data_IF_399130453215
#
_entry.id   IF_399130453215
#
_cell.length_a   1.000
_cell.length_b   1.000
_cell.length_c   1.000
_cell.angle_alpha   90.00
_cell.angle_beta   90.00
_cell.angle_gamma   90.00
#
_symmetry.space_group_name_H-M   'P 1'
#
loop_
_entity.id
_entity.type
_entity.pdbx_description
1 polymer ?
#
# COMPACT_ATOMS: atom_id res chain seq x y z
N UNK A 1 -21.82 -0.89 -1.95
CA UNK A 1 -20.41 -0.91 -1.02
C UNK A 1 -20.60 0.20 -0.19
N UNK A 2 -21.07 -0.68 1.22
CA UNK A 2 -20.66 0.13 2.19
C UNK A 2 -19.71 -0.13 3.09
N UNK A 3 -18.72 1.02 3.55
CA UNK A 3 -17.51 0.58 4.76
C UNK A 3 -18.02 1.40 5.92
N UNK A 4 -17.93 0.64 7.32
CA UNK A 4 -18.17 0.37 8.23
C UNK A 4 -17.04 0.23 9.00
N UNK A 5 -16.94 1.06 10.05
CA UNK A 5 -15.55 0.91 11.67
C UNK A 5 -16.82 0.49 12.37
N UNK A 6 -15.69 -0.78 13.33
CA UNK A 6 -16.62 -1.28 14.16
C UNK A 6 -15.95 -0.97 15.67
N UNK A 7 -16.04 -0.76 16.73
CA UNK A 7 -15.28 -0.42 17.87
C UNK A 7 -15.71 -1.47 18.90
N UNK A 8 -15.22 -2.65 19.57
CA UNK A 8 -15.31 -3.70 20.76
C UNK A 8 -15.14 -3.44 21.88
N UNK A 9 -15.92 -3.06 22.82
CA UNK A 9 -15.66 -2.39 23.79
C UNK A 9 -15.59 -3.65 24.77
N UNK A 10 -14.60 -4.23 24.92
CA UNK A 10 -13.85 -4.91 26.53
C UNK A 10 -12.27 -4.71 26.96
N UNK A 11 -12.29 -5.38 28.32
CA UNK A 11 -11.01 -5.08 28.40
C UNK A 11 -9.91 -6.35 28.27
N UNK A 12 -10.66 -7.50 27.62
CA UNK A 12 -9.37 -8.79 27.22
C UNK A 12 -8.21 -7.99 26.56
N UNK A 13 -6.97 -7.94 26.99
CA UNK A 13 -6.03 -7.74 26.33
C UNK A 13 -5.42 -8.06 24.85
N UNK A 14 -5.78 -9.48 24.56
CA UNK A 14 -5.48 -9.76 23.42
C UNK A 14 -6.58 -10.35 21.84
N UNK A 15 -7.48 -9.15 22.62
CA UNK A 15 -8.76 -9.48 21.58
C UNK A 15 -9.05 -7.95 20.88
N UNK A 16 -9.15 -8.49 19.33
CA UNK A 16 -9.56 -7.04 18.54
C UNK A 16 -10.03 -5.78 18.98
N UNK A 17 -9.32 -4.40 19.26
CA UNK A 17 -10.27 -3.50 19.61
C UNK A 17 -11.20 -2.63 18.44
N UNK A 18 -11.03 -2.86 17.32
CA UNK A 18 -11.22 -2.27 16.12
C UNK A 18 -11.46 -3.36 14.66
N UNK A 19 -12.75 -3.25 13.90
CA UNK A 19 -12.99 -3.47 12.86
C UNK A 19 -13.11 -2.89 11.71
N UNK A 20 -12.86 -2.80 10.50
CA UNK A 20 -12.69 -2.14 9.16
C UNK A 20 -13.64 -3.08 8.00
N UNK A 21 -14.20 -2.90 7.66
CA UNK A 21 -15.25 -3.66 6.85
C UNK A 21 -15.82 -2.78 5.75
N UNK A 22 -15.22 -3.50 4.38
CA UNK A 22 -15.87 -3.13 3.42
C UNK A 22 -16.85 -4.05 2.79
N UNK A 23 -18.17 -3.82 2.98
CA UNK A 23 -19.42 -5.05 2.76
C UNK A 23 -20.12 -4.59 1.47
N UNK A 24 -20.54 -5.88 0.97
CA UNK A 24 -21.51 -5.63 -0.25
C UNK A 24 -22.61 -5.36 -0.23
N UNK A 25 -23.81 -5.32 -1.46
CA UNK A 25 -24.97 -4.81 -1.36
C UNK A 25 -26.01 -5.95 -0.47
N UNK A 26 -25.01 -7.09 -0.66
CA UNK A 26 -26.15 -8.03 0.06
C UNK A 26 -25.30 -8.76 1.22
N UNK A 27 -24.57 -7.67 1.87
CA UNK A 27 -23.95 -7.26 3.27
C UNK A 27 -22.98 -8.54 3.70
N UNK A 28 -22.37 -8.82 2.73
CA UNK A 28 -20.93 -9.72 3.23
C UNK A 28 -19.83 -8.89 2.99
N UNK A 29 -18.85 -9.66 3.41
CA UNK A 29 -17.52 -8.71 3.73
C UNK A 29 -16.75 -8.79 2.51
N UNK A 30 -16.10 -7.94 2.00
CA UNK A 30 -14.97 -8.28 1.23
C UNK A 30 -13.95 -7.69 1.08
N UNK A 31 -13.47 -6.92 2.24
CA UNK A 31 -12.33 -6.56 2.57
C UNK A 31 -12.45 -6.13 4.31
N UNK A 32 -11.48 -6.95 5.07
CA UNK A 32 -11.52 -6.73 6.45
C UNK A 32 -10.20 -6.57 7.47
N UNK A 33 -10.26 -5.61 8.27
CA UNK A 33 -9.07 -5.28 9.19
C UNK A 33 -9.07 -5.38 10.42
N UNK A 34 -8.74 -5.92 10.89
CA UNK A 34 -8.74 -6.61 12.64
C UNK A 34 -7.44 -5.57 13.38
N UNK A 35 -7.71 -4.81 13.88
CA UNK A 35 -6.72 -3.94 14.71
C UNK A 35 -6.83 -4.58 16.13
N UNK A 36 -5.72 -4.77 17.65
CA UNK A 36 -5.19 -5.51 18.25
C UNK A 36 -4.78 -4.18 19.02
N UNK A 37 -4.93 -3.84 20.69
CA UNK A 37 -4.09 -3.05 21.42
C UNK A 37 -2.84 -3.15 21.18
N UNK A 38 -2.07 -4.08 21.31
CA UNK A 38 -0.92 -4.35 20.57
C UNK A 38 -0.25 -3.62 19.44
N UNK A 39 -0.84 -3.42 18.24
CA UNK A 39 -0.88 -2.59 17.10
C UNK A 39 -0.75 -3.84 16.39
N UNK A 40 -0.82 -5.02 16.74
CA UNK A 40 -0.99 -6.12 15.62
C UNK A 40 -1.94 -5.89 14.43
N UNK A 41 -2.00 -6.33 13.34
CA UNK A 41 -2.74 -6.10 12.53
C UNK A 41 -3.07 -7.41 11.67
N UNK A 42 -4.21 -8.25 11.38
CA UNK A 42 -4.96 -8.89 10.73
C UNK A 42 -6.15 -8.30 9.38
N UNK A 43 -5.95 -8.98 8.47
CA UNK A 43 -7.03 -8.64 7.36
C UNK A 43 -7.12 -10.13 6.54
N UNK A 44 -8.41 -9.62 5.99
CA UNK A 44 -8.66 -10.49 4.74
C UNK A 44 -9.49 -9.80 3.76
N UNK A 45 -9.58 -10.60 2.80
CA UNK A 45 -9.96 -9.94 1.32
C UNK A 45 -10.09 -11.17 0.52
N UNK A 46 -10.74 -11.06 -0.49
CA UNK A 46 -11.07 -12.26 -1.30
C UNK A 46 -9.79 -12.98 -2.46
N UNK A 47 -8.46 -11.94 -1.83
CA UNK A 47 -7.56 -12.82 -2.66
C UNK A 47 -6.73 -12.91 -1.51
N UNK A 48 -6.51 -13.06 -0.20
CA UNK A 48 -5.56 -12.46 1.06
C UNK A 48 -6.08 -12.96 2.09
N UNK A 49 -5.36 -13.76 3.27
CA UNK A 49 -5.82 -13.94 4.41
C UNK A 49 -4.77 -14.13 5.67
N UNK A 50 -4.58 -12.96 6.59
CA UNK A 50 -3.35 -12.90 7.20
C UNK A 50 -4.22 -12.90 8.84
N UNK A 51 -4.41 -14.08 9.74
CA UNK A 51 -4.77 -13.95 11.01
C UNK A 51 -6.58 -13.80 11.13
N UNK A 52 -7.42 -13.03 10.02
CA UNK A 52 -8.30 -12.68 9.78
C UNK A 52 -9.16 -13.39 8.54
N UNK A 53 -10.37 -13.62 8.87
CA UNK A 53 -11.14 -14.52 7.75
C UNK A 53 -12.71 -13.45 7.58
N UNK A 54 -12.49 -13.59 6.13
CA UNK A 54 -14.35 -13.01 5.80
C UNK A 54 -15.64 -13.71 6.44
N UNK A 55 -16.47 -12.69 7.04
CA UNK A 55 -17.85 -13.41 7.74
C UNK A 55 -18.66 -14.31 6.65
N UNK A 56 -18.36 -15.44 6.81
CA UNK A 56 -19.33 -16.34 5.83
C UNK A 56 -20.90 -15.74 6.02
N UNK A 57 -21.90 -15.05 6.69
CA UNK A 57 -22.79 -14.75 6.57
C UNK A 57 -22.83 -12.72 6.95
N UNK A 58 -23.77 -12.28 6.47
CA UNK A 58 -23.72 -11.23 6.61
C UNK A 58 -23.52 -10.30 7.95
N UNK A 59 -22.97 -9.51 7.60
CA UNK A 59 -22.36 -8.60 9.12
C UNK A 59 -23.35 -7.93 9.90
N UNK A 60 -24.57 -7.36 9.17
CA UNK A 60 -25.26 -6.67 9.74
C UNK A 60 -24.78 -5.38 9.12
N UNK A 61 -26.27 -4.50 9.56
CA UNK A 61 -26.27 -2.99 9.45
C UNK A 61 -25.36 -2.43 10.38
N UNK A 62 -24.88 -1.10 9.71
CA UNK A 62 -24.19 0.10 11.02
C UNK A 62 -24.80 0.03 11.97
N UNK A 63 -26.15 0.07 12.14
CA UNK A 63 -27.66 0.14 13.41
C UNK A 63 -27.42 -0.60 14.17
N UNK A 64 -27.70 -2.13 13.29
CA UNK A 64 -27.95 -3.03 13.44
C UNK A 64 -26.40 -3.20 15.07
N UNK A 65 -25.10 -3.27 14.59
CA UNK A 65 -24.12 -3.47 15.00
C UNK A 65 -24.17 -2.28 16.66
N UNK A 66 -23.94 -1.03 16.14
CA UNK A 66 -24.55 0.08 17.05
C UNK A 66 -25.02 -0.17 18.38
N UNK A 67 -26.14 -1.07 17.81
CA UNK A 67 -27.35 -1.17 18.77
C UNK A 67 -26.99 -2.27 19.91
N UNK A 68 -26.11 -2.99 19.47
CA UNK A 68 -24.92 -3.91 21.00
C UNK A 68 -24.10 -3.00 21.92
N UNK A 69 -24.17 -3.15 22.97
CA UNK A 69 -23.76 -2.36 23.94
C UNK A 69 -22.22 -2.42 24.66
N UNK A 70 -21.56 -3.70 23.80
CA UNK A 70 -20.74 -4.14 23.41
C UNK A 70 -19.88 -3.47 22.25
N UNK A 71 -20.50 -3.14 21.54
CA UNK A 71 -20.30 -2.10 20.30
C UNK A 71 -20.45 -0.85 20.28
N UNK A 72 -19.25 -0.03 19.20
CA UNK A 72 -19.34 1.30 18.69
C UNK A 72 -19.50 1.28 16.95
N UNK A 73 -20.21 1.53 16.44
CA UNK A 73 -20.04 1.76 15.07
C UNK A 73 -20.32 2.52 14.53
N UNK A 74 -19.66 3.16 13.42
CA UNK A 74 -19.77 4.51 12.49
C UNK A 74 -19.57 4.02 10.93
N UNK A 75 -20.53 4.10 10.11
CA UNK A 75 -20.39 4.69 8.71
C UNK A 75 -19.44 5.22 8.58
N UNK A 76 -17.97 5.08 8.01
CA UNK A 76 -16.70 5.51 7.25
C UNK A 76 -17.06 5.83 5.83
N UNK A 77 -16.15 6.71 5.19
CA UNK A 77 -15.91 6.69 3.90
C UNK A 77 -15.39 5.75 3.09
N UNK A 78 -15.37 5.71 1.56
CA UNK A 78 -14.98 4.62 0.73
C UNK A 78 -13.54 4.97 1.00
N UNK A 79 -13.11 6.43 1.18
CA UNK A 79 -11.89 7.15 1.01
C UNK A 79 -10.94 6.51 2.67
N UNK A 80 -11.88 6.88 3.66
CA UNK A 80 -11.30 6.59 4.92
C UNK A 80 -10.85 5.13 4.95
N UNK A 81 -11.59 4.35 4.54
CA UNK A 81 -11.52 2.81 4.44
C UNK A 81 -10.07 2.11 3.60
N UNK A 82 -9.95 3.14 2.23
CA UNK A 82 -8.91 2.81 1.87
C UNK A 82 -7.57 3.09 1.90
N UNK A 83 -7.55 4.74 2.86
CA UNK A 83 -6.56 4.90 3.54
C UNK A 83 -5.88 4.24 4.80
N UNK A 84 -6.77 3.28 5.18
CA UNK A 84 -6.59 2.38 6.52
C UNK A 84 -5.96 1.26 5.92
N UNK A 85 -6.83 0.80 4.80
CA UNK A 85 -5.88 -0.02 3.90
C UNK A 85 -5.01 -0.86 3.66
N UNK A 86 -4.57 1.18 3.05
CA UNK A 86 -3.62 1.18 2.75
C UNK A 86 -2.38 1.44 3.49
N UNK A 87 -2.60 1.73 4.64
CA UNK A 87 -1.59 2.13 6.38
C UNK A 87 -1.59 0.68 6.91
N UNK A 88 -2.36 -0.53 6.89
CA UNK A 88 -2.41 -1.13 7.35
C UNK A 88 -2.08 -2.89 6.85
N UNK A 89 -2.63 -2.92 5.66
CA UNK A 89 -2.35 -3.56 4.86
C UNK A 89 -1.74 -3.53 3.58
N UNK A 90 -1.41 -2.18 3.37
CA UNK A 90 -0.96 -1.99 1.89
C UNK A 90 1.11 -1.81 2.28
N UNK A 91 1.28 -3.46 2.45
CA UNK A 91 2.32 -3.43 2.70
C UNK A 91 2.94 -4.77 2.57
N UNK A 92 2.88 -4.89 1.12
CA UNK A 92 3.83 -5.85 0.41
C UNK A 92 5.28 -5.27 0.18
N UNK A 93 5.58 -3.48 0.57
CA UNK A 93 6.76 -3.18 0.41
C UNK A 93 7.27 -2.19 1.40
N UNK A 94 6.73 -2.03 2.24
CA UNK A 94 7.00 -1.24 3.48
C UNK A 94 7.23 -2.90 4.38
N UNK A 95 7.06 -3.93 4.35
CA UNK A 95 7.97 -4.68 4.78
C UNK A 95 9.31 -5.15 3.11
N UNK A 96 9.50 -4.52 3.22
CA UNK A 96 10.53 -5.02 1.61
C UNK A 96 11.64 -4.24 2.82
N UNK A 97 11.58 -3.45 4.01
CA UNK A 97 13.14 -3.05 4.31
C UNK A 97 13.42 -3.61 5.40
N UNK A 98 11.85 -4.08 6.62
CA UNK A 98 12.50 -5.12 7.36
C UNK A 98 12.10 -6.54 7.03
N UNK A 99 11.83 -6.71 6.11
CA UNK A 99 11.75 -8.19 5.98
C UNK A 99 11.83 -8.42 3.77
N UNK A 100 12.78 -8.58 3.12
CA UNK A 100 12.45 -8.54 1.64
C UNK A 100 12.57 -9.91 1.37
N UNK A 101 11.82 -11.11 1.83
CA UNK A 101 12.04 -12.03 1.82
C UNK A 101 9.94 -12.47 0.74
N UNK A 102 9.09 -11.42 1.12
CA UNK A 102 7.61 -11.65 0.55
C UNK A 102 8.26 -11.11 -1.50
N UNK A 103 9.14 -10.25 -1.28
CA UNK A 103 9.31 -9.29 -2.30
C UNK A 103 10.64 -10.41 -3.80
N UNK A 104 11.40 -10.74 -2.31
CA UNK A 104 12.80 -11.62 -3.22
C UNK A 104 11.64 -13.14 -3.70
N UNK A 105 10.59 -13.57 -3.35
CA UNK A 105 9.71 -14.07 -4.26
C UNK A 105 9.09 -13.84 -5.42
N UNK A 106 8.38 -13.08 -5.16
CA UNK A 106 7.79 -12.36 -6.60
C UNK A 106 9.10 -12.10 -7.43
N UNK A 107 10.21 -12.24 -7.28
CA UNK A 107 11.50 -11.97 -8.77
C UNK A 107 11.83 -12.95 -8.36
N UNK A 108 11.87 -14.03 -8.08
CA UNK A 108 12.75 -15.49 -7.88
C UNK A 108 14.38 -14.68 -6.96
N UNK A 109 14.07 -14.48 -6.36
CA UNK A 109 15.30 -13.74 -5.65
C UNK A 109 15.88 -12.52 -6.74
N UNK A 110 15.78 -12.10 -7.63
CA UNK A 110 15.82 -11.32 -8.71
C UNK A 110 15.61 -9.91 -8.58
N UNK A 111 15.33 -9.32 -7.34
CA UNK A 111 14.80 -7.57 -7.22
C UNK A 111 15.22 -6.92 -8.45
N UNK A 112 14.48 -6.36 -9.02
CA UNK A 112 14.95 -5.38 -10.07
C UNK A 112 15.71 -4.44 -9.58
N UNK A 113 16.65 -3.65 -9.85
CA UNK A 113 17.21 -2.57 -9.57
C UNK A 113 16.59 -1.33 -9.33
N UNK A 114 16.70 -0.39 -8.47
CA UNK A 114 16.43 1.07 -8.47
C UNK A 114 17.62 1.89 -8.77
N UNK A 115 18.47 1.72 -9.00
CA UNK A 115 19.81 2.24 -9.66
C UNK A 115 19.50 2.60 -11.00
N UNK A 116 19.43 3.95 -11.65
CA UNK A 116 19.69 4.41 -12.95
C UNK A 116 18.14 4.28 -13.95
N UNK A 117 17.03 3.99 -12.55
CA UNK A 117 15.84 3.92 -13.39
C UNK A 117 15.20 5.61 -13.94
N UNK A 118 14.16 5.48 -14.62
CA UNK A 118 13.74 6.98 -15.09
C UNK A 118 12.45 7.01 -14.41
N UNK A 119 12.14 8.39 -13.90
CA UNK A 119 11.01 9.07 -13.35
C UNK A 119 10.13 9.78 -14.59
N UNK A 120 9.23 8.46 -14.75
CA UNK A 120 8.21 9.12 -15.83
C UNK A 120 7.41 9.82 -15.44
N UNK A 121 6.69 9.80 -13.94
CA UNK A 121 5.65 10.44 -13.62
C UNK A 121 6.08 11.16 -12.16
N UNK A 122 5.76 12.29 -12.17
CA UNK A 122 5.86 12.82 -10.54
C UNK A 122 4.45 13.32 -10.06
N UNK A 123 3.82 12.95 -9.32
CA UNK A 123 2.48 14.08 -8.86
C UNK A 123 1.64 13.72 -8.15
N UNK A 124 0.92 14.87 -7.64
CA UNK A 124 0.00 14.51 -6.29
C UNK A 124 -1.33 13.93 -6.80
N UNK A 125 -1.55 12.80 -5.80
CA UNK A 125 -3.04 12.07 -6.01
C UNK A 125 -4.08 13.14 -5.16
N UNK A 126 -3.66 13.71 -3.89
CA UNK A 126 -4.11 14.39 -2.54
C UNK A 126 -3.35 15.27 -2.35
N UNK A 127 -3.57 16.36 -0.96
CA UNK A 127 -2.64 16.54 0.05
C UNK A 127 -1.86 16.25 0.45
N UNK A 128 -2.00 14.88 0.62
CA UNK A 128 -0.67 13.88 1.50
C UNK A 128 -0.57 12.76 0.62
N UNK A 129 -0.92 12.80 -0.49
CA UNK A 129 -0.23 11.74 -1.09
C UNK A 129 0.64 11.78 -2.74
N UNK A 130 1.38 11.64 -3.13
CA UNK A 130 2.10 11.50 -3.95
C UNK A 130 2.55 9.98 -4.40
N UNK A 131 2.01 10.02 -6.18
CA UNK A 131 2.17 9.10 -7.34
C UNK A 131 3.26 9.31 -7.98
N UNK A 132 4.67 8.79 -7.77
CA UNK A 132 5.77 8.33 -8.99
C UNK A 132 5.69 7.00 -9.51
N UNK A 133 6.04 7.54 -10.99
CA UNK A 133 5.88 6.19 -11.88
C UNK A 133 7.28 6.22 -12.51
N UNK A 134 8.29 5.11 -11.99
CA UNK A 134 9.39 4.89 -12.79
C UNK A 134 9.27 3.58 -13.72
N UNK A 135 10.82 4.25 -14.81
CA UNK A 135 11.22 3.13 -15.87
C UNK A 135 11.63 2.41 -15.50
N UNK A 136 12.28 1.28 -15.54
CA UNK A 136 13.21 0.47 -14.91
C UNK A 136 14.44 0.74 -16.43
N UNK A 137 15.63 0.57 -16.30
CA UNK A 137 16.68 0.60 -17.04
C UNK A 137 16.54 -0.94 -17.84
N UNK A 138 16.83 -1.94 -16.72
CA UNK A 138 16.20 -3.28 -17.66
C UNK A 138 15.49 -3.94 -17.31
N UNK A 139 14.86 -4.77 -18.14
CA UNK A 139 13.67 -5.46 -17.61
C UNK A 139 13.84 -6.60 -16.65
N UNK A 140 13.25 -6.88 -15.99
CA UNK A 140 13.39 -8.05 -14.75
C UNK A 140 13.39 -9.52 -14.92
N UNK A 141 14.49 -9.99 -14.75
CA UNK A 141 14.57 -11.49 -15.08
C UNK A 141 14.64 -11.97 -13.82
N UNK A 142 13.42 -13.48 -14.11
CA UNK A 142 13.22 -13.98 -15.56
C UNK A 142 11.69 -13.09 -15.43
N UNK A 143 11.58 -12.98 -16.67
CA UNK A 143 10.27 -11.65 -17.34
C UNK A 143 8.99 -12.62 -16.91
N UNK A 144 8.33 -12.18 -16.70
CA UNK A 144 7.27 -12.81 -15.89
C UNK A 144 6.11 -13.32 -17.85
N UNK A 145 5.74 -14.42 -17.55
CA UNK A 145 5.09 -15.33 -18.72
C UNK A 145 4.17 -14.05 -19.77
N UNK A 146 3.23 -13.87 -19.08
CA UNK A 146 2.48 -12.84 -20.04
C UNK A 146 3.45 -11.77 -20.70
N UNK A 147 4.50 -11.06 -20.06
CA UNK A 147 5.10 -9.91 -20.93
C UNK A 147 6.24 -10.61 -21.77
N UNK A 148 6.53 -12.01 -21.57
CA UNK A 148 7.13 -12.96 -22.90
C UNK A 148 6.24 -13.24 -24.02
N UNK A 149 5.02 -13.25 -23.70
CA UNK A 149 3.58 -13.75 -24.79
C UNK A 149 4.03 -12.08 -25.47
N UNK A 150 3.69 -11.18 -24.66
CA UNK A 150 3.73 -10.14 -25.53
C UNK A 150 4.69 -9.07 -26.04
N UNK A 151 6.13 -9.48 -25.68
CA UNK A 151 6.76 -9.08 -26.71
C UNK A 151 7.21 -7.39 -25.97
N UNK A 152 7.19 -7.22 -24.62
CA UNK A 152 7.37 -5.88 -23.67
C UNK A 152 8.70 -5.95 -23.99
N UNK A 153 9.18 -4.62 -24.15
CA UNK A 153 10.81 -4.14 -24.04
C UNK A 153 10.82 -3.41 -23.09
N UNK A 154 9.72 -2.46 -22.81
CA UNK A 154 9.99 -1.83 -21.31
C UNK A 154 9.79 -2.25 -19.88
N UNK A 155 9.65 -1.82 -18.76
CA UNK A 155 9.31 -2.38 -17.40
C UNK A 155 8.83 -1.10 -16.35
N UNK A 156 7.86 -0.83 -16.13
CA UNK A 156 7.53 0.17 -15.16
C UNK A 156 7.12 -0.28 -13.68
N UNK A 157 6.82 0.56 -12.81
CA UNK A 157 6.75 0.46 -11.97
C UNK A 157 5.74 1.96 -10.97
N UNK A 158 4.70 1.53 -10.44
CA UNK A 158 4.13 2.80 -9.96
C UNK A 158 4.36 2.40 -8.58
N UNK A 159 4.63 3.92 -7.78
CA UNK A 159 5.05 3.82 -6.34
C UNK A 159 4.04 5.41 -5.76
N UNK A 160 3.27 4.83 -4.98
CA UNK A 160 2.50 5.67 -4.27
C UNK A 160 2.86 5.66 -2.45
N UNK A 161 2.96 7.03 -1.75
CA UNK A 161 3.53 7.55 -1.02
C UNK A 161 2.18 7.88 -0.23
N UNK A 162 1.68 7.81 0.76
CA UNK A 162 0.61 7.76 1.63
C UNK A 162 1.01 9.01 3.01
N UNK A 163 0.27 9.97 3.53
CA UNK A 163 1.23 10.65 4.34
C UNK A 163 2.25 11.52 4.59
N UNK A 164 2.12 12.36 3.31
CA UNK A 164 3.89 13.36 2.68
C UNK A 164 3.42 14.18 4.14
N UNK A 165 4.38 13.88 4.76
CA UNK A 165 4.36 15.11 5.61
C UNK A 165 5.70 16.20 5.18
N UNK A 166 6.58 15.45 4.57
CA UNK A 166 7.52 16.29 4.24
C UNK A 166 7.97 15.83 2.59
N UNK A 167 7.90 17.50 1.40
CA UNK A 167 7.94 17.17 0.16
C UNK A 167 9.17 17.80 0.08
N UNK A 168 10.53 17.71 -0.88
CA UNK A 168 10.97 18.66 -1.05
C UNK A 168 11.66 17.95 -2.95
N UNK A 169 11.51 19.06 -3.79
CA UNK A 169 11.91 19.06 -5.29
C UNK A 169 13.26 20.31 -5.56
N UNK A 170 14.25 19.67 -5.68
CA UNK A 170 15.50 20.68 -6.27
C UNK A 170 15.47 20.54 -7.96
N UNK A 171 15.57 21.71 -8.69
CA UNK A 171 15.49 21.30 -10.25
C UNK A 171 14.73 20.62 -10.43
N UNK A 172 14.76 20.12 -12.09
CA UNK A 172 13.85 19.08 -12.60
C UNK A 172 14.40 19.69 -14.46
N UNK A 173 14.66 17.94 -14.98
CA UNK A 173 14.88 17.90 -16.16
C UNK A 173 14.43 16.84 -16.67
N UNK A 174 14.38 16.87 -17.92
CA UNK A 174 14.23 15.68 -19.26
C UNK A 174 14.86 14.40 -19.16
N UNK A 175 15.94 14.62 -18.75
CA UNK A 175 17.09 13.35 -18.35
C UNK A 175 17.07 12.85 -17.26
N UNK A 176 16.30 12.10 -16.67
CA UNK A 176 15.68 11.90 -15.66
C UNK A 176 15.93 10.29 -15.20
N UNK A 177 17.60 10.20 -15.31
CA UNK A 177 18.07 8.65 -15.15
C UNK A 177 18.19 9.45 -13.71
N UNK A 178 17.96 8.22 -12.67
CA UNK A 178 17.95 8.75 -10.97
C UNK A 178 18.27 7.20 -10.29
N UNK A 179 18.42 7.45 -9.11
CA UNK A 179 18.64 6.66 -8.36
C UNK A 179 17.47 6.58 -7.62
N UNK A 180 16.49 5.56 -7.01
CA UNK A 180 15.85 5.81 -6.11
C UNK A 180 16.15 5.07 -4.64
N UNK A 181 15.66 5.38 -3.28
CA UNK A 181 16.45 5.09 -2.17
C UNK A 181 15.60 4.91 -1.08
N UNK A 182 15.35 3.99 -0.76
CA UNK A 182 14.20 4.02 0.63
C UNK A 182 15.00 3.95 1.98
N UNK A 183 14.96 4.63 2.88
CA UNK A 183 15.16 4.64 4.44
C UNK A 183 13.99 4.84 5.71
N UNK A 184 14.57 4.09 6.45
CA UNK A 184 13.81 4.40 7.78
C UNK A 184 14.29 5.61 8.50
N UNK A 185 13.44 6.16 8.72
CA UNK A 185 13.82 7.65 9.48
C UNK A 185 13.94 7.34 11.08
N UNK A 186 14.64 7.97 11.99
CA UNK A 186 14.33 8.04 13.70
C UNK A 186 13.18 8.24 14.38
N UNK A 187 12.43 8.80 13.58
CA UNK A 187 10.89 9.14 14.03
C UNK A 187 10.24 8.30 13.51
N UNK A 188 9.84 7.14 13.70
CA UNK A 188 9.51 5.76 12.82
C UNK A 188 8.96 6.28 11.63
N UNK A 189 9.01 7.38 10.53
CA UNK A 189 8.66 7.48 9.47
C UNK A 189 9.70 6.48 8.40
N UNK A 190 9.38 7.13 7.03
CA UNK A 190 10.02 6.38 6.22
C UNK A 190 10.34 7.26 5.57
N UNK A 191 12.01 7.50 4.71
CA UNK A 191 12.32 9.08 3.23
C UNK A 191 12.39 7.77 2.34
N UNK A 192 12.15 8.80 1.46
CA UNK A 192 12.00 8.38 -0.17
C UNK A 192 13.37 9.67 -0.65
N UNK A 193 14.38 9.06 -1.50
CA UNK A 193 15.40 10.01 -1.77
C UNK A 193 15.19 9.57 -3.79
N UNK A 194 15.13 10.22 -4.28
CA UNK A 194 15.53 10.33 -5.78
C UNK A 194 16.43 11.30 -6.36
N UNK A 195 17.80 10.78 -6.47
CA UNK A 195 18.90 11.50 -6.91
C UNK A 195 19.49 11.06 -8.32
N UNK A 196 19.67 12.27 -9.34
CA UNK A 196 19.96 12.39 -10.01
C UNK A 196 21.02 13.45 -10.29
N UNK A 197 21.73 13.73 -11.76
CA UNK A 197 22.60 14.90 -11.81
C UNK A 197 21.65 15.92 -11.96
N UNK A 198 20.74 15.85 -11.80
CA UNK A 198 20.00 17.45 -12.67
C UNK A 198 18.60 18.03 -11.71
N UNK A 199 18.62 16.86 -10.65
CA UNK A 199 17.33 17.13 -10.08
C UNK A 199 17.21 16.19 -8.54
N UNK A 200 17.14 16.44 -7.35
CA UNK A 200 17.09 15.87 -6.25
C UNK A 200 15.29 15.75 -5.88
N UNK A 201 14.75 14.56 -5.61
CA UNK A 201 13.32 14.56 -4.85
C UNK A 201 13.47 13.87 -3.43
N UNK A 202 13.01 14.63 -2.25
CA UNK A 202 13.19 14.02 -0.82
C UNK A 202 11.82 14.12 -0.01
N UNK A 203 11.72 12.66 -0.34
CA UNK A 203 10.18 12.98 1.10
C UNK A 203 9.97 12.13 2.11
N UNK A 204 9.51 12.46 2.99
CA UNK A 204 9.01 11.49 4.13
C UNK A 204 7.30 11.64 4.61
N UNK A 205 7.09 10.05 4.67
CA UNK A 205 6.23 9.55 5.12
C UNK A 205 5.96 8.63 5.37
N UNK A 206 4.25 8.09 5.82
CA UNK A 206 4.35 7.37 6.77
C UNK A 206 3.95 5.37 6.15
N UNK A 207 3.74 5.49 4.82
CA UNK A 207 3.31 4.18 4.24
C UNK A 207 3.46 4.28 2.26
N UNK A 208 4.16 3.16 1.92
CA UNK A 208 4.54 3.09 0.76
C UNK A 208 3.71 2.13 0.01
N UNK A 209 2.88 2.42 -0.72
CA UNK A 209 2.42 1.32 -1.96
C UNK A 209 2.94 1.34 -3.51
N UNK A 210 3.25 -0.09 -3.89
CA UNK A 210 3.70 -0.11 -5.10
C UNK A 210 2.44 -0.45 -6.33
N UNK A 211 1.83 -0.05 -6.29
CA UNK A 211 0.46 -0.06 -7.20
C UNK A 211 0.82 -1.06 -8.16
N UNK A 212 1.63 -0.95 -8.72
CA UNK A 212 2.06 -1.94 -10.07
C UNK A 212 3.21 -2.47 -10.53
N UNK A 213 3.43 -3.41 -11.53
CA UNK A 213 4.35 -3.43 -12.52
C UNK A 213 4.00 -3.90 -13.66
N UNK A 214 4.16 -3.18 -14.62
CA UNK A 214 3.85 -3.66 -15.91
C UNK A 214 4.34 -3.63 -17.14
N UNK A 215 4.57 -3.86 -18.00
CA UNK A 215 5.48 -3.87 -18.93
C UNK A 215 4.74 -3.22 -20.49
N UNK A 216 4.93 -2.51 -21.33
CA UNK A 216 4.59 -1.83 -22.56
C UNK A 216 5.89 -2.53 -23.69
N UNK A 217 4.91 -1.90 -24.83
CA UNK A 217 5.61 -1.92 -26.13
C UNK A 217 5.57 -0.34 -26.69
N UNK A 218 7.22 0.21 -26.39
CA UNK A 218 7.67 1.06 -27.13
C UNK A 218 8.20 0.99 -28.80
#
# INVERSE_FOLDING_TARGET
MEYIKAKWIHDLKNEPIFYYMEVDPEGYEKRKIVLYEDEKVEYASEEVEKGAFLSPVPVGTVEEIDSDPECEAERISHKEFNEMWSMKVGSMWINFLDNPLPISKLYNNNIPSLDRVRIVKLSSINKNALNIIIQFNKLPEPLPPRWKLNNYNQAFMGIILYNVSEFELDGWNSMNTSKVTFSNCSDGKLSLEITSKTFEVRCKFDCVNISRTWGDKV
#
